data_IF_270121201688
#
_entry.id   IF_270121201688
#
_cell.length_a   1.000
_cell.length_b   1.000
_cell.length_c   1.000
_cell.angle_alpha   90.00
_cell.angle_beta   90.00
_cell.angle_gamma   90.00
#
_symmetry.space_group_name_H-M   'P 1'
#
loop_
_entity.id
_entity.type
_entity.pdbx_description
1 polymer ?
#
# COMPACT_ATOMS: atom_id res chain seq x y z
N UNK A 1 37.99 -63.54 -3.88
CA UNK A 1 39.37 -62.30 -3.69
C UNK A 1 39.09 -61.45 -4.68
N UNK A 2 38.92 -61.26 -6.03
CA UNK A 2 38.75 -60.19 -7.24
C UNK A 2 37.49 -59.52 -6.80
N UNK A 3 36.34 -60.57 -6.81
CA UNK A 3 34.80 -59.82 -7.16
C UNK A 3 34.94 -59.06 -5.68
N UNK A 4 35.47 -59.19 -4.79
CA UNK A 4 35.02 -58.58 -3.36
C UNK A 4 35.63 -56.87 -3.33
N UNK A 5 37.23 -56.89 -4.16
CA UNK A 5 37.95 -56.13 -4.49
C UNK A 5 37.21 -55.09 -5.77
N UNK A 6 36.20 -55.37 -6.50
CA UNK A 6 35.82 -54.99 -7.62
C UNK A 6 34.50 -54.30 -6.80
N UNK A 7 33.89 -54.93 -5.97
CA UNK A 7 32.22 -54.23 -4.91
C UNK A 7 33.08 -53.17 -3.87
N UNK A 8 34.01 -53.15 -3.61
CA UNK A 8 34.64 -52.54 -2.80
C UNK A 8 34.85 -51.03 -3.78
N UNK A 9 35.67 -51.23 -4.69
CA UNK A 9 35.91 -50.38 -5.67
C UNK A 9 34.78 -49.31 -6.19
N UNK A 10 33.69 -50.22 -6.39
CA UNK A 10 32.33 -49.89 -6.95
C UNK A 10 31.76 -48.63 -5.38
N UNK A 11 31.68 -49.10 -4.83
CA UNK A 11 31.10 -48.60 -3.30
C UNK A 11 32.16 -47.22 -3.25
N UNK A 12 33.48 -47.53 -2.97
CA UNK A 12 34.01 -46.30 -2.83
C UNK A 12 34.18 -45.03 -3.89
N UNK A 13 33.65 -45.33 -5.37
CA UNK A 13 33.17 -44.76 -6.38
C UNK A 13 31.79 -43.93 -5.84
N UNK A 14 30.65 -44.43 -5.53
CA UNK A 14 29.18 -43.93 -5.41
C UNK A 14 29.82 -43.58 -4.37
N UNK A 15 29.83 -43.45 -3.29
CA UNK A 15 30.49 -42.59 -1.88
C UNK A 15 31.38 -41.31 -2.57
N UNK A 16 32.56 -41.62 -3.23
CA UNK A 16 33.03 -40.14 -3.60
C UNK A 16 32.38 -39.24 -4.89
N UNK A 17 31.52 -39.83 -5.77
CA UNK A 17 30.55 -39.06 -6.26
C UNK A 17 29.22 -38.47 -5.25
N UNK A 18 28.72 -39.42 -4.32
CA UNK A 18 28.13 -38.53 -3.48
C UNK A 18 28.46 -37.40 -2.84
N UNK A 19 29.92 -37.28 -2.46
CA UNK A 19 30.51 -36.36 -1.78
C UNK A 19 31.00 -35.20 -2.75
N UNK A 20 31.00 -35.82 -3.89
CA UNK A 20 31.67 -34.53 -5.04
C UNK A 20 29.92 -33.85 -5.05
N UNK A 21 28.92 -34.70 -5.11
CA UNK A 21 27.58 -33.70 -5.55
C UNK A 21 27.64 -33.06 -4.21
N UNK A 22 27.40 -33.54 -2.86
CA UNK A 22 27.12 -32.53 -2.24
C UNK A 22 28.40 -31.16 -1.95
N UNK A 23 29.45 -31.22 -2.60
CA UNK A 23 30.42 -30.60 -2.32
C UNK A 23 30.23 -28.84 -3.61
N UNK A 24 29.28 -29.99 -4.68
CA UNK A 24 28.94 -28.81 -5.66
C UNK A 24 27.28 -27.96 -5.18
N UNK A 25 27.25 -28.64 -4.22
CA UNK A 25 25.99 -27.44 -3.77
C UNK A 25 27.22 -26.53 -2.77
N UNK A 26 27.30 -25.30 -3.36
CA UNK A 26 27.92 -24.13 -3.24
C UNK A 26 27.22 -23.86 -1.52
N UNK A 27 27.15 -23.56 -0.44
CA UNK A 27 26.55 -23.13 0.53
C UNK A 27 26.52 -21.65 -0.13
N UNK A 28 24.75 -22.08 0.30
CA UNK A 28 23.81 -20.77 -0.15
C UNK A 28 24.47 -19.75 0.66
N UNK A 29 25.41 -18.75 0.01
CA UNK A 29 25.61 -17.37 1.05
C UNK A 29 24.42 -16.66 1.32
N UNK A 30 23.97 -16.83 2.68
CA UNK A 30 23.04 -16.03 3.09
C UNK A 30 22.85 -14.64 3.26
N UNK A 31 24.31 -14.32 2.90
CA UNK A 31 24.03 -12.61 3.00
C UNK A 31 23.77 -11.97 1.62
N UNK A 32 22.80 -12.28 1.55
CA UNK A 32 22.11 -11.50 0.36
C UNK A 32 21.63 -10.03 1.25
N UNK A 33 22.29 -8.60 0.70
CA UNK A 33 21.50 -7.94 1.31
C UNK A 33 19.78 -7.68 1.82
N UNK A 34 20.07 -6.91 2.61
CA UNK A 34 18.20 -7.08 3.19
C UNK A 34 17.46 -5.94 2.50
N UNK A 35 16.77 -5.65 1.88
CA UNK A 35 15.81 -5.26 1.13
C UNK A 35 15.21 -4.58 1.77
N UNK A 36 14.69 -3.13 2.61
CA UNK A 36 13.98 -2.60 3.49
C UNK A 36 12.71 -2.39 2.07
N UNK A 37 11.66 -2.32 2.82
CA UNK A 37 10.65 -2.18 2.40
C UNK A 37 9.42 -1.57 3.41
N UNK A 38 9.17 0.20 2.32
CA UNK A 38 8.50 0.90 3.62
C UNK A 38 6.69 0.30 2.85
N UNK A 39 6.06 -0.18 3.84
CA UNK A 39 5.10 -0.61 3.45
C UNK A 39 3.62 0.44 4.10
N UNK A 40 2.85 0.70 2.98
CA UNK A 40 1.88 1.63 3.95
C UNK A 40 0.28 0.46 4.14
N UNK A 41 0.22 0.47 5.60
CA UNK A 41 -0.94 -0.21 6.21
C UNK A 41 -2.08 -0.25 5.48
N UNK A 42 -2.77 -0.60 4.39
CA UNK A 42 -3.68 -0.66 3.56
C UNK A 42 -3.92 -2.15 3.32
N UNK A 43 -5.16 -2.39 3.05
CA UNK A 43 -5.61 -3.42 2.53
C UNK A 43 -4.77 -4.06 1.15
N UNK A 44 -4.73 -2.86 0.17
CA UNK A 44 -3.80 -2.84 -1.23
C UNK A 44 -2.54 -3.19 -0.76
N UNK A 45 -1.70 -3.24 0.30
CA UNK A 45 -0.45 -3.75 0.66
C UNK A 45 -0.22 -5.25 0.70
N UNK A 46 -1.44 -6.23 1.05
CA UNK A 46 -1.21 -7.49 1.70
C UNK A 46 -0.93 -8.29 0.78
N UNK A 47 -0.27 -7.95 -0.92
CA UNK A 47 0.33 -9.37 -2.05
C UNK A 47 1.89 -8.57 -1.31
N UNK A 48 2.36 -7.92 -0.90
CA UNK A 48 3.46 -7.91 -0.30
C UNK A 48 3.51 -7.99 1.11
N UNK A 49 2.82 -8.01 2.06
CA UNK A 49 2.87 -8.98 2.98
C UNK A 49 2.73 -10.46 3.10
N UNK A 50 1.91 -10.73 2.22
CA UNK A 50 1.62 -11.87 2.08
C UNK A 50 2.54 -12.52 1.41
N UNK A 51 3.66 -12.18 0.40
CA UNK A 51 4.80 -12.67 -0.02
C UNK A 51 5.57 -12.63 0.87
N UNK A 52 5.96 -11.93 1.79
CA UNK A 52 7.28 -11.90 3.02
C UNK A 52 6.45 -13.30 4.03
N UNK A 53 5.24 -13.44 4.42
CA UNK A 53 4.51 -14.30 5.33
C UNK A 53 4.58 -15.87 4.25
N UNK A 54 4.52 -15.83 3.46
CA UNK A 54 4.40 -17.06 2.63
C UNK A 54 5.93 -17.62 2.40
N UNK A 55 6.51 -16.94 2.59
CA UNK A 55 8.23 -16.78 2.19
C UNK A 55 8.53 -16.60 0.75
N UNK A 56 7.61 -15.93 -0.11
CA UNK A 56 8.01 -16.10 -1.82
C UNK A 56 9.29 -15.20 -2.02
N UNK A 57 9.74 -14.03 -1.02
CA UNK A 57 11.01 -13.61 -1.42
C UNK A 57 12.36 -14.27 -1.05
N UNK A 58 11.88 -15.02 0.00
CA UNK A 58 13.20 -15.87 0.27
C UNK A 58 13.11 -17.17 -0.30
N UNK A 59 11.86 -17.80 -0.99
CA UNK A 59 12.27 -18.53 -2.05
C UNK A 59 13.29 -18.18 -3.46
N UNK A 60 12.78 -16.91 -3.86
CA UNK A 60 13.73 -16.20 -4.84
C UNK A 60 15.03 -15.96 -4.47
N UNK A 61 15.66 -16.30 -3.31
CA UNK A 61 17.17 -15.58 -3.02
C UNK A 61 16.07 -14.24 -2.35
N UNK A 62 15.80 -13.38 -2.04
CA UNK A 62 15.47 -12.18 -1.68
C UNK A 62 15.41 -12.01 -0.53
N UNK A 63 16.00 -11.68 0.68
CA UNK A 63 15.92 -11.13 1.79
C UNK A 63 15.34 -9.44 1.96
N UNK A 64 14.17 -9.86 2.80
CA UNK A 64 13.39 -8.79 2.75
C UNK A 64 12.71 -8.21 4.02
N UNK A 65 13.00 -6.76 4.59
CA UNK A 65 12.55 -6.19 5.73
C UNK A 65 11.44 -5.26 5.51
N UNK A 66 9.85 -5.76 6.07
CA UNK A 66 9.35 -4.21 5.80
C UNK A 66 8.78 -3.40 7.27
N UNK A 67 9.33 -2.51 6.50
CA UNK A 67 8.97 -0.99 7.57
C UNK A 67 7.57 -0.82 7.61
N UNK A 68 6.39 -0.95 8.26
CA UNK A 68 5.31 -0.63 8.35
C UNK A 68 4.95 0.74 8.80
N UNK A 69 4.09 1.62 7.86
CA UNK A 69 3.78 3.15 8.19
C UNK A 69 2.31 2.98 7.36
N UNK A 70 1.57 4.43 8.06
CA UNK A 70 0.80 4.93 7.73
C UNK A 70 0.19 5.84 6.56
N UNK A 71 -0.29 5.06 5.75
CA UNK A 71 -0.61 5.92 4.33
C UNK A 71 1.03 5.62 3.19
N UNK A 72 0.40 6.14 2.37
CA UNK A 72 1.52 5.93 0.96
C UNK A 72 2.49 7.50 0.65
N UNK A 73 2.10 8.76 1.64
CA UNK A 73 2.39 10.16 1.49
C UNK A 73 3.65 9.51 2.32
N UNK A 74 3.65 8.86 3.50
CA UNK A 74 4.38 8.39 5.19
C UNK A 74 5.11 7.81 3.83
N UNK A 75 4.95 6.57 3.75
CA UNK A 75 6.05 5.43 2.76
C UNK A 75 7.08 5.93 2.16
N UNK A 76 6.28 7.22 0.82
CA UNK A 76 7.42 7.99 0.05
C UNK A 76 8.27 8.66 0.41
N UNK A 77 7.84 9.49 1.87
CA UNK A 77 8.91 10.05 2.75
C UNK A 77 10.08 9.35 3.40
N UNK A 78 9.71 7.99 3.69
CA UNK A 78 10.55 7.01 4.21
C UNK A 78 11.25 6.61 3.36
N UNK A 79 10.82 6.28 2.15
CA UNK A 79 12.19 6.19 0.92
C UNK A 79 12.88 7.02 0.91
N UNK A 80 12.55 8.16 0.70
CA UNK A 80 13.08 9.42 0.11
C UNK A 80 14.31 10.17 1.59
N UNK A 81 13.86 9.45 2.70
CA UNK A 81 15.54 10.00 3.89
C UNK A 81 16.05 8.48 3.87
N UNK A 82 16.06 7.67 3.02
CA UNK A 82 17.21 6.99 2.92
C UNK A 82 16.73 5.45 4.01
N UNK A 83 15.39 5.64 4.66
CA UNK A 83 14.96 4.56 5.67
C UNK A 83 14.71 3.17 5.22
N UNK A 84 14.23 3.44 4.08
CA UNK A 84 14.09 2.08 3.03
C UNK A 84 14.88 2.18 1.53
N UNK A 85 14.85 0.98 1.60
CA UNK A 85 14.85 0.82 -0.57
C UNK A 85 14.23 0.73 -1.52
N UNK A 86 12.76 0.67 -0.71
CA UNK A 86 11.56 0.58 -1.56
C UNK A 86 10.47 0.87 -0.97
N UNK A 87 9.19 1.51 -1.70
CA UNK A 87 8.01 2.04 -0.71
C UNK A 87 6.67 1.61 -1.65
N UNK A 88 5.66 1.44 -1.03
CA UNK A 88 4.43 1.13 -1.78
C UNK A 88 3.78 2.36 -1.74
N UNK A 89 3.28 2.81 -2.48
CA UNK A 89 2.26 3.98 -2.99
C UNK A 89 1.38 3.92 -3.92
N UNK A 90 0.33 5.18 -3.76
CA UNK A 90 -0.32 5.31 -5.02
C UNK A 90 -0.38 5.92 -5.93
N UNK A 91 -0.55 6.00 -7.39
CA UNK A 91 -0.30 6.59 -8.53
C UNK A 91 0.10 8.07 -8.13
N UNK A 92 -1.39 8.33 -7.00
CA UNK A 92 -1.51 9.98 -6.99
C UNK A 92 -0.51 10.50 -6.44
N UNK A 93 0.37 9.53 -5.12
CA UNK A 93 1.33 10.05 -4.71
C UNK A 93 2.67 10.16 -4.87
N UNK A 94 2.80 8.89 -6.28
CA UNK A 94 3.92 9.16 -6.95
C UNK A 94 3.71 10.42 -7.86
N UNK A 95 2.80 10.78 -8.51
CA UNK A 95 2.10 11.86 -9.02
C UNK A 95 2.64 13.19 -8.31
N UNK A 96 1.74 13.08 -7.41
CA UNK A 96 2.51 14.45 -6.78
C UNK A 96 3.91 14.90 -6.60
N UNK A 97 4.53 13.62 -5.70
CA UNK A 97 5.72 13.97 -5.90
C UNK A 97 6.67 14.16 -7.45
N UNK A 98 6.02 13.68 -8.08
CA UNK A 98 6.97 14.13 -9.31
C UNK A 98 7.13 15.46 -10.35
N UNK A 99 5.81 15.81 -9.61
CA UNK A 99 6.22 17.91 -9.55
C UNK A 99 6.85 18.76 -8.69
N UNK A 100 7.60 17.86 -8.03
CA UNK A 100 8.49 18.44 -7.19
C UNK A 100 9.60 17.48 -7.29
N UNK A 101 10.30 16.60 -7.45
CA UNK A 101 11.49 15.86 -7.86
C UNK A 101 11.20 14.53 -8.94
N UNK A 102 12.70 14.29 -9.11
CA UNK A 102 12.82 13.15 -10.29
C UNK A 102 13.92 12.02 -10.15
N UNK A 103 13.90 12.24 -8.83
CA UNK A 103 15.04 10.98 -8.26
C UNK A 103 14.25 9.90 -7.70
N UNK A 104 13.33 9.60 -7.84
CA UNK A 104 12.72 8.02 -7.79
C UNK A 104 12.16 7.38 -9.24
N UNK A 105 12.10 6.51 -8.69
CA UNK A 105 11.79 5.58 -10.08
C UNK A 105 10.44 4.29 -9.77
N UNK A 106 9.36 4.23 -10.60
CA UNK A 106 8.21 3.01 -10.57
C UNK A 106 8.51 2.01 -11.13
N UNK A 107 9.20 1.01 -10.04
CA UNK A 107 9.31 -0.73 -10.16
C UNK A 107 7.96 -1.63 -10.67
N UNK A 108 7.32 -1.58 -10.29
CA UNK A 108 5.92 -2.27 -10.73
C UNK A 108 4.73 -1.25 -10.31
N UNK A 109 3.57 -1.64 -10.82
CA UNK A 109 2.38 -2.15 -10.26
C UNK A 109 1.90 -3.37 -9.89
N UNK A 110 1.47 -3.76 -8.76
CA UNK A 110 1.16 -4.70 -8.09
C UNK A 110 -0.55 -5.07 -7.71
N UNK A 111 -1.58 -3.85 -7.88
CA UNK A 111 -2.96 -4.03 -7.07
C UNK A 111 -3.52 -2.74 -7.58
N UNK A 112 -4.85 -3.27 -7.84
CA UNK A 112 -5.61 -1.57 -8.40
C UNK A 112 -7.20 -2.22 -7.46
N UNK A 113 -7.89 -1.08 -7.39
CA UNK A 113 -8.95 -0.88 -6.62
C UNK A 113 -9.99 0.54 -7.63
N UNK A 114 -11.07 -0.08 -7.67
CA UNK A 114 -11.89 0.95 -7.99
C UNK A 114 -12.90 1.45 -7.29
N UNK A 115 -13.02 0.75 -6.04
CA UNK A 115 -13.70 1.03 -4.62
C UNK A 115 -13.23 1.19 -3.29
N UNK A 116 -11.88 1.59 -3.26
CA UNK A 116 -10.99 1.59 -1.97
C UNK A 116 -10.93 3.38 -1.44
N UNK A 117 -10.96 4.44 -1.91
CA UNK A 117 -11.23 5.52 -1.16
C UNK A 117 -12.46 6.33 -1.10
N UNK A 118 -13.02 6.84 -0.53
CA UNK A 118 -14.53 6.71 -0.75
C UNK A 118 -14.83 8.41 0.27
N UNK A 119 -16.06 8.45 -0.28
CA UNK A 119 -16.53 10.16 0.06
C UNK A 119 -17.68 9.64 1.63
N UNK A 120 -17.05 10.46 3.24
CA UNK A 120 -17.97 9.90 4.36
C UNK A 120 -18.55 11.20 5.09
N UNK A 121 -19.73 11.16 5.31
CA UNK A 121 -20.42 12.35 5.97
C UNK A 121 -21.19 11.95 7.43
N UNK A 122 -21.45 12.19 8.51
CA UNK A 122 -22.43 11.77 9.30
C UNK A 122 -23.77 12.71 9.25
N UNK A 123 -23.61 13.59 8.89
CA UNK A 123 -24.47 15.15 9.18
C UNK A 123 -24.87 15.49 7.46
N UNK A 124 -24.08 15.54 6.99
CA UNK A 124 -24.39 15.88 5.01
C UNK A 124 -24.99 14.58 4.62
N UNK A 125 -26.58 15.06 3.52
CA UNK A 125 -26.85 13.77 2.67
C UNK A 125 -26.03 13.62 1.13
N UNK A 126 -25.01 13.49 1.78
CA UNK A 126 -23.77 13.73 0.26
C UNK A 126 -24.60 12.12 -0.70
N UNK A 127 -25.56 11.34 -0.54
CA UNK A 127 -25.64 10.11 -1.04
C UNK A 127 -27.05 10.67 -2.43
N UNK A 128 -27.24 11.98 -1.90
CA UNK A 128 -28.57 13.02 -2.45
C UNK A 128 -27.69 13.77 -3.84
N UNK A 129 -27.18 14.68 -3.17
CA UNK A 129 -26.45 15.57 -4.02
C UNK A 129 -24.98 15.83 -3.02
N UNK A 130 -24.18 16.26 -4.00
CA UNK A 130 -22.80 16.64 -3.81
C UNK A 130 -22.89 18.07 -3.41
N UNK A 131 -23.72 19.08 -3.94
CA UNK A 131 -24.12 20.72 -4.04
C UNK A 131 -24.27 20.81 -1.99
N UNK A 132 -24.81 19.73 -1.57
CA UNK A 132 -24.59 20.04 0.03
C UNK A 132 -23.12 20.22 0.84
N UNK A 133 -22.25 20.03 -0.03
CA UNK A 133 -20.70 20.15 0.17
C UNK A 133 -20.16 21.88 0.18
N UNK A 134 -21.36 22.58 -0.15
CA UNK A 134 -20.88 23.93 -0.20
C UNK A 134 -20.97 24.49 1.43
N UNK A 135 -19.31 25.34 1.17
CA UNK A 135 -18.72 25.86 2.90
C UNK A 135 -18.81 24.67 3.74
N UNK A 136 -18.82 23.74 2.96
CA UNK A 136 -18.29 22.18 4.14
C UNK A 136 -16.70 21.89 4.36
N UNK A 137 -16.56 21.47 5.41
CA UNK A 137 -15.12 21.44 6.03
C UNK A 137 -15.00 20.30 5.97
N UNK A 138 -13.77 19.62 4.72
CA UNK A 138 -13.87 18.56 4.21
C UNK A 138 -12.29 17.83 4.75
N UNK A 139 -12.05 17.03 5.36
CA UNK A 139 -10.86 16.24 5.87
C UNK A 139 -10.06 15.56 4.99
N UNK A 140 -9.40 15.64 4.39
CA UNK A 140 -8.29 15.28 3.49
C UNK A 140 -7.14 15.16 4.00
N UNK A 141 -6.29 14.05 3.18
CA UNK A 141 -4.56 13.84 3.08
C UNK A 141 -4.16 14.44 2.26
N UNK A 142 -3.03 15.56 2.22
CA UNK A 142 -2.57 16.48 1.55
C UNK A 142 -1.71 15.62 0.94
N UNK A 143 -1.59 15.73 -0.42
CA UNK A 143 -1.27 15.30 -1.87
C UNK A 143 -0.65 13.87 -1.57
N UNK A 144 -2.30 12.86 -1.66
CA UNK A 144 -2.47 11.93 -1.76
C UNK A 144 -3.59 11.37 -2.49
N UNK A 145 -4.45 10.34 -2.71
CA UNK A 145 -5.12 9.01 -3.51
C UNK A 145 -6.67 9.95 -2.79
N UNK A 146 -6.77 10.41 -1.39
CA UNK A 146 -7.43 11.27 -0.61
C UNK A 146 -7.93 13.14 -1.33
N UNK A 147 -7.13 13.67 -1.27
CA UNK A 147 -7.14 14.87 -1.84
C UNK A 147 -7.40 14.50 -3.64
N UNK A 148 -6.83 13.79 -3.81
CA UNK A 148 -7.36 13.56 -5.67
C UNK A 148 -8.24 12.76 -5.86
N UNK A 149 -9.29 12.23 -5.12
CA UNK A 149 -9.93 11.51 -5.51
C UNK A 149 -11.26 12.78 -5.09
N UNK A 150 -11.12 13.57 -4.19
CA UNK A 150 -12.15 14.76 -3.39
C UNK A 150 -12.19 15.41 -4.77
N UNK A 151 -11.14 15.81 -5.38
CA UNK A 151 -11.27 16.90 -6.56
C UNK A 151 -11.79 16.29 -8.05
N UNK A 152 -10.98 15.24 -8.16
CA UNK A 152 -11.85 14.62 -9.19
C UNK A 152 -13.25 14.34 -9.21
N UNK A 153 -13.62 14.18 -8.04
CA UNK A 153 -15.37 13.51 -7.79
C UNK A 153 -15.85 15.12 -7.87
N UNK A 154 -15.92 16.19 -7.16
CA UNK A 154 -16.42 17.61 -7.30
C UNK A 154 -16.03 17.78 -8.95
N UNK A 155 -15.04 17.56 -10.08
CA UNK A 155 -14.52 17.94 -11.19
C UNK A 155 -15.88 17.44 -12.14
N UNK A 156 -15.88 15.93 -12.41
CA UNK A 156 -16.81 14.93 -12.79
C UNK A 156 -18.18 15.41 -12.56
N UNK A 157 -18.72 16.16 -11.59
CA UNK A 157 -19.61 16.49 -10.85
C UNK A 157 -20.29 17.89 -11.64
N UNK A 158 -19.10 18.45 -12.20
CA UNK A 158 -19.14 19.94 -12.45
C UNK A 158 -19.55 20.80 -11.77
N UNK A 159 -18.34 20.54 -10.00
CA UNK A 159 -18.57 21.51 -9.35
C UNK A 159 -17.02 21.88 -8.90
N UNK A 160 -16.42 22.10 -9.71
CA UNK A 160 -14.83 22.45 -9.21
C UNK A 160 -14.74 24.03 -8.59
N UNK A 161 -15.78 24.70 -8.49
CA UNK A 161 -15.75 25.94 -8.44
C UNK A 161 -16.90 25.70 -7.05
N UNK A 162 -17.17 24.86 -6.61
CA UNK A 162 -17.60 24.88 -5.64
C UNK A 162 -16.65 25.41 -3.93
N UNK A 163 -17.41 25.98 -3.27
CA UNK A 163 -16.59 26.45 -2.07
C UNK A 163 -16.57 25.57 -1.21
N UNK A 164 -15.35 25.14 -0.87
CA UNK A 164 -15.14 24.21 0.15
C UNK A 164 -14.09 24.54 0.75
N UNK A 165 -13.73 24.18 2.14
CA UNK A 165 -12.32 24.21 3.20
C UNK A 165 -12.05 22.50 3.50
N UNK A 166 -10.54 22.46 2.60
CA UNK A 166 -10.05 21.49 3.25
C UNK A 166 -9.00 21.42 4.48
N UNK A 167 -9.69 20.56 5.32
CA UNK A 167 -8.83 20.67 6.47
C UNK A 167 -7.94 19.13 6.06
N UNK A 168 -6.57 19.66 6.56
CA UNK A 168 -5.63 18.41 6.43
C UNK A 168 -5.20 17.31 7.80
N UNK A 169 -4.75 16.01 7.50
CA UNK A 169 -4.76 15.34 8.60
C UNK A 169 -4.18 14.18 7.98
N UNK A 170 -3.67 13.42 8.73
CA UNK A 170 -2.89 12.01 8.81
C UNK A 170 -4.29 10.89 8.81
N UNK A 171 -3.87 9.71 7.63
CA UNK A 171 -5.03 9.25 7.82
C UNK A 171 -5.83 8.61 9.13
N UNK A 172 -4.70 8.30 9.89
CA UNK A 172 -5.37 7.59 11.61
C UNK A 172 -5.78 8.61 12.36
N UNK A 173 -6.39 10.20 11.82
CA UNK A 173 -6.94 11.08 12.28
C UNK A 173 -8.45 11.41 11.69
N UNK A 174 -8.43 10.77 10.63
CA UNK A 174 -10.15 11.07 10.23
C UNK A 174 -10.85 10.59 10.23
N UNK A 175 -11.13 9.22 10.30
CA UNK A 175 -12.63 8.87 11.26
C UNK A 175 -12.80 9.28 13.05
N UNK A 176 -11.69 9.79 13.81
CA UNK A 176 -11.92 10.52 14.85
C UNK A 176 -12.50 11.92 14.39
N UNK A 177 -11.70 12.54 13.62
CA UNK A 177 -12.44 13.84 13.04
C UNK A 177 -14.18 14.20 12.00
N UNK A 178 -14.29 13.46 11.69
CA UNK A 178 -15.40 12.80 11.75
C UNK A 178 -16.23 12.60 12.78
N UNK A 179 -15.95 11.54 13.39
CA UNK A 179 -17.02 11.21 14.87
C UNK A 179 -17.22 12.14 15.93
N UNK A 180 -16.06 13.03 15.69
CA UNK A 180 -16.26 14.61 16.51
C UNK A 180 -17.07 15.80 16.08
N UNK A 181 -17.21 15.62 14.89
CA UNK A 181 -17.46 16.71 14.17
C UNK A 181 -16.96 17.83 13.43
N UNK A 182 -15.69 17.42 13.93
CA UNK A 182 -14.23 18.47 13.42
C UNK A 182 -14.19 19.24 11.81
N UNK A 183 -15.43 17.87 11.34
CA UNK A 183 -15.26 18.35 9.83
C UNK A 183 -16.46 17.42 9.44
N UNK A 184 -17.39 17.86 8.58
CA UNK A 184 -18.22 17.47 7.91
C UNK A 184 -18.23 16.60 7.32
N UNK A 185 -17.11 16.34 6.11
CA UNK A 185 -16.81 14.86 5.41
C UNK A 185 -15.34 14.75 5.54
N UNK A 186 -15.05 13.70 5.18
CA UNK A 186 -13.91 12.93 5.07
C UNK A 186 -14.13 12.21 3.35
N UNK A 187 -12.17 12.49 2.74
CA UNK A 187 -12.34 11.65 1.79
C UNK A 187 -11.24 10.50 2.26
N UNK A 188 -11.21 9.25 2.79
CA UNK A 188 -10.28 8.52 2.89
C UNK A 188 -10.66 6.83 2.46
N UNK A 189 -9.51 6.27 2.26
CA UNK A 189 -9.44 4.51 2.18
C UNK A 189 -9.49 3.52 3.05
N UNK A 190 -9.86 2.23 2.90
CA UNK A 190 -9.73 1.46 3.91
C UNK A 190 -8.75 0.85 4.54
N UNK A 191 -8.78 0.81 5.78
CA UNK A 191 -9.69 0.26 6.55
C UNK A 191 -10.14 1.55 7.35
N UNK A 192 -10.17 2.75 6.90
CA UNK A 192 -10.55 4.01 7.92
C UNK A 192 -12.03 3.87 7.33
N UNK A 193 -12.27 4.19 6.18
CA UNK A 193 -13.78 4.00 5.75
C UNK A 193 -14.51 3.07 6.13
N UNK A 194 -14.25 1.76 6.74
CA UNK A 194 -14.61 0.82 7.86
C UNK A 194 -14.97 1.27 8.60
N UNK A 195 -14.19 1.70 9.68
CA UNK A 195 -13.89 1.85 10.75
C UNK A 195 -14.84 3.21 10.86
N UNK A 196 -14.85 4.29 10.12
CA UNK A 196 -16.20 5.12 10.09
C UNK A 196 -17.17 4.49 10.53
N UNK A 197 -17.84 3.60 9.66
CA UNK A 197 -18.77 2.75 9.68
C UNK A 197 -19.68 1.65 10.66
N UNK A 198 -18.36 1.41 11.66
CA UNK A 198 -17.90 0.09 12.59
C UNK A 198 -18.44 1.49 14.00
N UNK A 199 -17.75 2.80 13.96
CA UNK A 199 -17.74 3.57 15.05
C UNK A 199 -18.90 4.45 15.22
N UNK A 200 -19.52 4.81 13.89
CA UNK A 200 -20.87 5.73 13.88
C UNK A 200 -22.10 5.00 14.55
N UNK A 201 -22.09 5.42 15.66
CA UNK A 201 -23.26 5.65 16.02
C UNK A 201 -25.13 6.08 15.05
N UNK A 202 -24.68 6.47 14.34
CA UNK A 202 -25.53 6.94 13.59
C UNK A 202 -25.42 6.96 11.84
N UNK A 203 -26.38 6.84 10.71
CA UNK A 203 -26.79 7.13 9.63
C UNK A 203 -25.56 7.46 9.06
N UNK A 204 -24.44 6.33 8.37
CA UNK A 204 -22.86 7.00 7.42
C UNK A 204 -23.79 7.22 6.24
N UNK A 205 -23.55 9.19 6.00
CA UNK A 205 -24.02 8.92 4.35
C UNK A 205 -22.18 8.62 3.42
N UNK A 206 -22.48 7.69 2.51
CA UNK A 206 -21.42 7.53 1.26
C UNK A 206 -22.11 7.69 0.22
N UNK A 207 -20.75 9.46 -0.61
CA UNK A 207 -21.41 9.37 -1.74
C UNK A 207 -20.64 7.72 -2.88
N UNK A 208 -21.80 7.08 -3.58
CA UNK A 208 -21.98 6.37 -4.59
C UNK A 208 -20.86 6.44 -5.59
N UNK A 209 -19.24 6.27 -5.62
CA UNK A 209 -17.88 6.44 -6.22
C UNK A 209 -17.19 5.30 -7.02
N UNK A 210 -18.18 4.14 -6.71
CA UNK A 210 -17.09 3.28 -7.21
C UNK A 210 -17.06 3.35 -8.56
N UNK A 211 -15.98 3.01 -9.17
CA UNK A 211 -15.67 3.43 -10.74
C UNK A 211 -15.21 4.44 -11.21
N UNK A 212 -15.20 5.69 -10.27
CA UNK A 212 -14.85 6.89 -10.42
C UNK A 212 -13.80 7.32 -10.78
N UNK A 213 -12.47 6.07 -9.63
CA UNK A 213 -11.23 6.45 -9.48
C UNK A 213 -10.88 5.15 -9.70
N UNK A 214 -9.88 4.26 -10.13
CA UNK A 214 -9.36 3.59 -10.80
C UNK A 214 -7.68 3.26 -9.63
N UNK A 215 -7.73 3.35 -8.20
CA UNK A 215 -6.65 3.45 -7.52
C UNK A 215 -5.52 2.53 -7.90
N UNK A 216 -4.22 2.67 -8.28
CA UNK A 216 -3.00 1.56 -8.03
C UNK A 216 -2.11 1.81 -7.29
N UNK A 217 -1.45 1.09 -6.94
CA UNK A 217 -0.44 0.90 -6.26
C UNK A 217 0.99 0.00 -7.04
N UNK A 218 1.61 1.13 -6.66
CA UNK A 218 3.58 0.71 -7.25
C UNK A 218 4.43 0.69 -5.78
#
# INVERSE_FOLDING_TARGET
MKRLFALCAMLAIAILGYWAWQGVRAPVNNSSPTVTIAVSLTPLAAPIIIAKKQGFFASHGVNVSLLPVHGGVKSFNTLMAGEADLATVSETVAMFNSFQRDDFNILASFVESNNDVKLWSLTLPIHQSLDVLANARIGVVQSSASEFFLDLMLNLNGLSELPIRKAYYSPDQLPGALLRGEVDAISIWEPYGYQVMQEAQQRVSQFNSKGLHNLSFY
#
